data_IF_048738240117
#
_entry.id   IF_048738240117
#
_cell.length_a   1.000
_cell.length_b   1.000
_cell.length_c   1.000
_cell.angle_alpha   90.00
_cell.angle_beta   90.00
_cell.angle_gamma   90.00
#
_symmetry.space_group_name_H-M   'P 1'
#
loop_
_entity.id
_entity.type
_entity.pdbx_description
1 polymer ?
#
# COMPACT_ATOMS: atom_id res chain seq x y z
N UNK A 1 62.17 32.93 14.93
CA UNK A 1 62.17 31.95 13.76
C UNK A 1 61.82 31.00 14.54
N UNK A 2 60.51 30.55 14.07
CA UNK A 2 59.75 29.54 14.88
C UNK A 2 59.92 27.97 13.57
N UNK A 3 60.37 27.46 13.90
CA UNK A 3 60.52 26.17 13.02
C UNK A 3 58.98 24.86 13.34
N UNK A 4 58.46 25.23 12.46
CA UNK A 4 56.90 24.41 12.55
C UNK A 4 57.55 22.98 11.96
N UNK A 5 58.13 22.51 12.23
CA UNK A 5 57.76 20.83 12.62
C UNK A 5 56.68 20.57 11.85
N UNK A 6 56.10 20.55 11.00
CA UNK A 6 54.93 19.79 10.33
C UNK A 6 54.91 18.53 10.19
N UNK A 7 54.67 17.65 10.84
CA UNK A 7 54.65 15.82 10.64
C UNK A 7 54.03 16.19 9.74
N UNK A 8 53.80 14.87 8.75
CA UNK A 8 52.41 14.80 7.73
C UNK A 8 51.69 13.63 8.57
N UNK A 9 50.16 14.54 8.57
CA UNK A 9 49.55 13.37 9.29
C UNK A 9 49.17 12.47 8.14
N UNK A 10 49.94 11.45 8.44
CA UNK A 10 49.14 10.12 7.43
C UNK A 10 47.75 9.65 8.13
N UNK A 11 46.77 9.80 6.90
CA UNK A 11 45.32 9.14 7.48
C UNK A 11 45.41 8.11 6.68
N UNK A 12 45.26 6.85 7.69
CA UNK A 12 45.65 5.35 7.05
C UNK A 12 44.07 5.68 5.97
N UNK A 13 44.77 4.96 4.70
CA UNK A 13 43.83 4.56 3.87
C UNK A 13 43.16 3.61 4.44
N UNK A 14 41.75 3.91 4.30
CA UNK A 14 40.50 3.37 5.21
C UNK A 14 40.62 2.15 3.97
N UNK A 15 40.73 1.20 4.22
CA UNK A 15 40.46 0.13 3.27
C UNK A 15 39.25 -0.61 4.52
N UNK A 16 38.11 0.38 4.69
CA UNK A 16 36.88 -0.25 4.33
C UNK A 16 36.88 -0.62 3.10
N UNK A 17 36.89 -2.22 3.13
CA UNK A 17 36.23 -2.31 1.80
C UNK A 17 34.66 -3.06 2.36
N UNK A 18 34.08 -1.41 2.27
CA UNK A 18 32.80 -1.51 2.51
C UNK A 18 31.98 -2.90 1.36
N UNK A 19 31.51 -3.87 2.20
CA UNK A 19 30.42 -4.81 1.92
C UNK A 19 29.89 -4.19 0.11
N UNK A 20 29.85 -4.65 -0.82
CA UNK A 20 28.92 -4.60 -1.70
C UNK A 20 27.60 -4.11 -1.62
N UNK A 21 26.80 -3.11 -1.43
CA UNK A 21 25.54 -3.01 -1.19
C UNK A 21 24.49 -4.36 -2.02
N UNK A 22 24.58 -4.95 -0.97
CA UNK A 22 23.63 -6.56 -1.12
C UNK A 22 22.41 -6.22 -0.72
N UNK A 23 20.94 -5.84 -1.23
CA UNK A 23 19.69 -5.62 -0.52
C UNK A 23 19.29 -6.86 -1.15
N UNK A 24 19.01 -7.39 0.51
CA UNK A 24 18.45 -8.22 0.62
C UNK A 24 16.57 -8.31 0.45
N UNK A 25 16.00 -6.90 0.38
CA UNK A 25 15.18 -6.41 0.22
C UNK A 25 14.45 -6.93 -1.33
N UNK A 26 13.17 -6.84 -1.35
CA UNK A 26 12.23 -6.85 -2.84
C UNK A 26 11.60 -6.19 -2.53
N UNK A 27 11.43 -5.15 -3.68
CA UNK A 27 10.39 -3.91 -3.79
C UNK A 27 9.09 -4.96 -4.39
N UNK A 28 9.73 -5.93 -5.24
CA UNK A 28 8.61 -6.65 -6.05
C UNK A 28 7.25 -7.24 -4.83
N UNK A 29 8.20 -8.31 -4.13
CA UNK A 29 7.49 -8.57 -3.08
C UNK A 29 6.84 -7.73 -1.55
N UNK A 30 7.08 -6.60 -1.65
CA UNK A 30 6.43 -5.04 -0.96
C UNK A 30 5.42 -4.64 -1.85
N UNK A 31 5.39 -4.62 -2.88
CA UNK A 31 4.07 -4.45 -3.77
C UNK A 31 3.17 -5.20 -4.16
N UNK A 32 3.70 -6.70 -3.80
CA UNK A 32 2.64 -7.76 -3.78
C UNK A 32 2.02 -7.52 -2.86
N UNK A 33 2.56 -7.70 -1.70
CA UNK A 33 1.87 -7.68 -0.31
C UNK A 33 1.03 -6.41 -0.33
N UNK A 34 1.50 -5.15 -0.67
CA UNK A 34 0.89 -4.14 -0.86
C UNK A 34 -0.96 -4.37 -1.51
N UNK A 35 -0.41 -5.02 -2.50
CA UNK A 35 -1.61 -5.43 -3.56
C UNK A 35 -2.90 -5.86 -3.23
N UNK A 36 -1.87 -6.91 -2.38
CA UNK A 36 -2.89 -8.12 -1.92
C UNK A 36 -3.57 -7.91 -0.38
N UNK A 37 -3.18 -6.24 0.39
CA UNK A 37 -3.42 -6.40 1.41
C UNK A 37 -4.78 -5.25 0.90
N UNK A 38 -4.36 -4.60 -0.22
CA UNK A 38 -5.28 -3.46 -0.46
C UNK A 38 -7.03 -4.21 -0.87
N UNK A 39 -6.37 -5.20 -1.69
CA UNK A 39 -7.66 -6.19 -2.39
C UNK A 39 -8.38 -6.51 -0.54
N UNK A 40 -7.79 -7.13 0.43
CA UNK A 40 -8.32 -7.29 1.71
C UNK A 40 -9.51 -6.32 2.29
N UNK A 41 -8.61 -5.01 2.03
CA UNK A 41 -9.45 -4.31 2.66
C UNK A 41 -10.68 -3.66 1.97
N UNK A 42 -10.22 -4.01 0.79
CA UNK A 42 -11.59 -3.75 0.25
C UNK A 42 -12.69 -5.01 0.27
N UNK A 43 -12.55 -5.84 -0.09
CA UNK A 43 -13.59 -7.01 0.55
C UNK A 43 -14.31 -7.49 1.91
N UNK A 44 -13.41 -6.99 2.86
CA UNK A 44 -14.01 -6.74 4.11
C UNK A 44 -14.43 -5.38 4.33
N UNK A 45 -14.39 -4.13 3.79
CA UNK A 45 -15.08 -3.06 4.16
C UNK A 45 -16.40 -3.28 3.45
N UNK A 46 -16.48 -3.57 2.12
CA UNK A 46 -17.79 -4.08 1.17
C UNK A 46 -18.74 -4.84 2.11
N UNK A 47 -17.86 -5.59 2.84
CA UNK A 47 -18.56 -6.92 3.22
C UNK A 47 -19.65 -5.98 4.74
N UNK A 48 -18.77 -5.16 5.62
CA UNK A 48 -19.28 -4.94 6.87
C UNK A 48 -20.43 -4.26 6.28
N UNK A 49 -19.73 -3.46 5.24
CA UNK A 49 -21.07 -2.57 4.47
C UNK A 49 -22.99 -3.22 4.14
N UNK A 50 -22.58 -3.97 3.94
CA UNK A 50 -23.47 -5.07 3.59
C UNK A 50 -24.07 -5.16 5.01
N UNK A 51 -23.44 -5.90 6.07
CA UNK A 51 -24.37 -5.83 7.12
C UNK A 51 -25.01 -5.27 7.94
N UNK A 52 -24.38 -3.49 7.83
CA UNK A 52 -24.62 -2.17 8.04
C UNK A 52 -26.11 -2.22 7.68
N UNK A 53 -26.30 -2.51 6.21
CA UNK A 53 -27.38 -2.22 5.17
C UNK A 53 -28.31 -3.01 5.58
N UNK A 54 -27.76 -4.28 5.85
CA UNK A 54 -28.74 -5.38 6.14
C UNK A 54 -29.72 -5.35 7.71
N UNK A 55 -28.70 -4.43 8.64
CA UNK A 55 -29.34 -3.73 9.75
C UNK A 55 -30.72 -2.94 9.61
N UNK A 56 -30.22 -2.08 9.21
CA UNK A 56 -31.43 -1.10 8.13
C UNK A 56 -32.04 -1.50 7.56
N UNK A 57 -32.21 -2.72 7.03
CA UNK A 57 -33.52 -2.68 6.01
C UNK A 57 -33.90 -3.55 6.51
N UNK A 58 -33.78 -4.71 7.52
CA UNK A 58 -34.54 -6.05 7.77
C UNK A 58 -34.70 -5.76 9.59
N UNK A 59 -33.93 -5.88 10.18
CA UNK A 59 -33.29 -5.98 11.57
C UNK A 59 -33.39 -5.21 12.38
N UNK A 60 -33.80 -3.71 11.96
CA UNK A 60 -33.60 -2.81 13.59
C UNK A 60 -34.75 -1.77 12.62
N UNK A 61 -35.77 -2.97 12.30
CA UNK A 61 -36.87 -1.69 11.79
C UNK A 61 -37.69 -0.99 13.04
N UNK A 62 -37.83 -1.75 14.15
CA UNK A 62 -38.50 -1.24 15.39
C UNK A 62 -37.69 0.31 15.80
N UNK A 63 -36.31 -0.16 15.85
CA UNK A 63 -35.68 0.94 16.67
C UNK A 63 -35.71 2.62 16.11
N UNK A 64 -34.89 3.33 16.89
CA UNK A 64 -35.07 4.60 16.51
C UNK A 64 -34.28 5.35 15.70
N UNK A 65 -34.46 6.06 14.71
CA UNK A 65 -33.82 6.87 13.45
C UNK A 65 -33.10 6.61 13.46
N UNK A 66 -32.42 7.42 14.50
CA UNK A 66 -30.78 7.61 14.72
C UNK A 66 -30.06 6.51 14.95
N UNK A 67 -30.43 5.30 15.15
CA UNK A 67 -30.12 3.85 15.13
C UNK A 67 -30.04 3.46 14.03
N UNK A 68 -31.21 3.99 13.18
CA UNK A 68 -31.21 3.19 12.19
C UNK A 68 -30.64 3.47 11.04
N UNK A 69 -30.58 5.14 10.76
CA UNK A 69 -29.80 6.34 9.91
C UNK A 69 -28.46 6.15 10.18
N UNK A 70 -27.87 5.68 11.34
CA UNK A 70 -26.34 5.44 12.00
C UNK A 70 -25.61 4.14 11.16
N UNK A 71 -26.62 3.08 11.26
CA UNK A 71 -25.95 2.28 9.99
C UNK A 71 -25.77 2.66 8.74
N UNK A 72 -26.43 3.33 7.95
CA UNK A 72 -26.25 3.90 7.09
C UNK A 72 -24.72 5.04 6.85
N UNK A 73 -25.00 5.32 7.76
CA UNK A 73 -23.87 6.14 7.78
C UNK A 73 -22.24 5.77 7.86
N UNK A 74 -22.35 4.25 8.49
CA UNK A 74 -21.53 3.74 9.13
C UNK A 74 -21.11 2.84 7.48
N UNK A 75 -22.55 2.17 7.01
CA UNK A 75 -22.23 1.49 5.87
C UNK A 75 -21.47 2.57 4.66
N UNK A 76 -21.81 3.63 4.55
CA UNK A 76 -21.30 4.57 3.60
C UNK A 76 -20.00 4.76 3.90
N UNK A 77 -19.38 5.27 5.09
CA UNK A 77 -17.70 5.11 5.80
C UNK A 77 -17.01 3.59 5.10
N UNK A 78 -17.96 2.53 5.43
CA UNK A 78 -17.14 1.63 4.93
C UNK A 78 -17.28 1.16 3.26
N UNK A 79 -18.02 1.80 2.55
CA UNK A 79 -17.58 1.62 1.43
C UNK A 79 -16.91 2.91 0.46
N UNK A 80 -16.55 3.86 1.51
CA UNK A 80 -15.95 4.59 1.61
C UNK A 80 -14.27 4.39 1.16
N UNK A 81 -13.77 4.00 2.38
CA UNK A 81 -12.41 3.01 2.57
C UNK A 81 -12.34 1.84 1.28
N UNK A 82 -13.60 1.45 1.05
CA UNK A 82 -13.26 0.58 0.02
C UNK A 82 -13.04 1.13 -0.91
N UNK A 83 -13.56 2.00 -1.97
CA UNK A 83 -13.47 2.95 -3.05
C UNK A 83 -12.31 3.28 -2.84
N UNK A 84 -11.66 4.19 -1.68
CA UNK A 84 -10.73 4.27 -1.95
C UNK A 84 -9.18 3.24 -2.19
N UNK A 85 -9.47 2.00 -1.38
CA UNK A 85 -8.46 1.35 -1.79
C UNK A 85 -8.52 0.71 -2.85
N UNK A 86 -9.71 0.20 -3.99
CA UNK A 86 -10.12 -0.15 -4.69
C UNK A 86 -9.15 0.83 -5.89
N UNK A 87 -9.64 1.92 -6.03
CA UNK A 87 -8.66 3.18 -6.45
C UNK A 87 -7.07 3.05 -6.51
N UNK A 88 -6.64 2.56 -5.77
CA UNK A 88 -5.46 2.26 -5.28
C UNK A 88 -4.44 1.03 -6.05
N UNK A 89 -5.55 0.39 -5.58
CA UNK A 89 -5.05 -1.39 -6.68
C UNK A 89 -5.10 -1.54 -7.71
N UNK A 90 -6.31 -0.82 -8.34
CA UNK A 90 -6.95 -0.15 -9.57
C UNK A 90 -5.08 0.35 -10.42
N UNK A 91 -4.65 1.44 -9.81
CA UNK A 91 -3.44 1.79 -9.97
C UNK A 91 -2.34 0.94 -10.26
N UNK A 92 -2.24 0.45 -9.17
CA UNK A 92 -0.76 -0.31 -9.08
C UNK A 92 -1.14 -1.21 -9.71
N UNK A 93 -2.16 -2.01 -10.18
CA UNK A 93 -2.33 -3.52 -11.22
C UNK A 93 -2.19 -2.59 -12.74
N UNK A 94 -2.76 -2.08 -13.04
CA UNK A 94 -2.62 -0.93 -14.06
C UNK A 94 -1.44 -0.91 -14.69
N UNK A 95 -0.35 -0.03 -13.43
CA UNK A 95 0.87 0.04 -13.96
C UNK A 95 1.63 -1.54 -14.27
N UNK A 96 1.14 -2.09 -13.56
CA UNK A 96 2.00 -3.82 -14.20
C UNK A 96 1.63 -4.11 -14.89
N UNK A 97 0.15 -4.08 -15.45
CA UNK A 97 -0.29 -4.67 -17.09
C UNK A 97 0.52 -4.02 -17.74
N UNK A 98 1.25 -2.82 -17.97
CA UNK A 98 1.58 -2.09 -18.36
C UNK A 98 2.82 -2.54 -19.03
N UNK A 99 3.70 -2.46 -17.66
CA UNK A 99 5.32 -3.12 -17.63
C UNK A 99 5.19 -4.70 -18.56
N UNK A 100 3.97 -5.07 -17.85
CA UNK A 100 4.07 -6.96 -18.36
C UNK A 100 3.69 -6.97 -20.08
N UNK A 101 2.64 -6.02 -20.74
CA UNK A 101 2.46 -6.11 -21.74
C UNK A 101 3.74 -5.45 -22.60
N UNK A 102 4.54 -4.65 -21.81
CA UNK A 102 5.41 -4.21 -22.82
C UNK A 102 6.61 -5.14 -22.95
N UNK A 103 7.17 -6.45 -21.90
CA UNK A 103 7.71 -7.04 -21.67
C UNK A 103 7.56 -8.49 -22.73
N UNK A 104 6.13 -8.42 -23.03
CA UNK A 104 5.66 -9.70 -23.91
C UNK A 104 5.24 -9.98 -24.92
N UNK A 105 5.91 -8.57 -25.87
CA UNK A 105 6.10 -8.51 -26.77
C UNK A 105 4.63 -7.83 -27.64
N UNK A 106 4.38 -7.25 -28.80
CA UNK A 106 3.01 -6.82 -29.40
C UNK A 106 1.94 -8.03 -29.27
N UNK A 107 0.90 -8.28 -28.86
CA UNK A 107 -0.28 -9.03 -28.75
C UNK A 107 -0.62 -9.08 -30.10
N UNK A 108 -0.48 -10.51 -30.30
CA UNK A 108 -0.75 -11.12 -31.62
C UNK A 108 -2.17 -11.26 -32.46
N UNK A 109 -2.35 -9.96 -32.83
CA UNK A 109 -3.59 -9.33 -33.50
C UNK A 109 -3.85 -10.39 -34.76
#
# INVERSE_FOLDING_TARGET
MAETNGTPVIIPEQKTAREPYRPTASMEEVHEEIARSMGSIVHKSAHEACQYVSLFDFYDKNETLAVRYGHLVDAAECLEIALTHLGQLKAAVAHRLLIEDEQNGPIPF
#
